data_IF_934921929826
#
_entry.id   IF_934921929826
#
_cell.length_a   1.000
_cell.length_b   1.000
_cell.length_c   1.000
_cell.angle_alpha   90.00
_cell.angle_beta   90.00
_cell.angle_gamma   90.00
#
_symmetry.space_group_name_H-M   'P 1'
#
loop_
_entity.id
_entity.type
_entity.pdbx_description
1 polymer ?
#
# COMPACT_ATOMS: atom_id res chain seq x y z
N UNK A 1 -48.81 24.53 -38.72
CA UNK A 1 -49.59 23.23 -38.08
C UNK A 1 -48.18 22.43 -37.46
N UNK A 2 -49.13 22.63 -36.12
CA UNK A 2 -48.35 21.80 -35.33
C UNK A 2 -46.97 22.43 -34.13
N UNK A 3 -47.07 23.71 -33.70
CA UNK A 3 -47.13 23.47 -32.21
C UNK A 3 -47.02 22.35 -30.98
N UNK A 4 -46.59 22.66 -30.02
CA UNK A 4 -47.05 21.19 -29.00
C UNK A 4 -47.36 20.30 -28.80
N UNK A 5 -45.57 19.61 -28.31
CA UNK A 5 -45.39 18.41 -28.12
C UNK A 5 -44.61 18.05 -26.99
N UNK A 6 -44.33 19.01 -26.10
CA UNK A 6 -43.35 19.00 -24.77
C UNK A 6 -43.73 19.64 -23.21
N UNK A 7 -45.16 19.81 -22.91
CA UNK A 7 -46.10 20.16 -22.17
C UNK A 7 -46.52 19.02 -21.04
N UNK A 8 -46.24 17.84 -21.65
CA UNK A 8 -47.43 16.66 -20.84
C UNK A 8 -46.33 15.94 -19.88
N UNK A 9 -44.98 16.12 -19.63
CA UNK A 9 -44.26 15.00 -18.75
C UNK A 9 -43.98 15.87 -17.52
N UNK A 10 -44.49 16.97 -17.40
CA UNK A 10 -43.82 17.56 -16.04
C UNK A 10 -44.75 17.65 -14.74
N UNK A 11 -45.65 17.69 -14.59
CA UNK A 11 -46.92 17.15 -13.94
C UNK A 11 -46.85 16.02 -12.92
N UNK A 12 -46.59 14.81 -13.31
CA UNK A 12 -47.20 13.59 -12.60
C UNK A 12 -46.05 13.06 -11.83
N UNK A 13 -45.24 13.70 -10.38
CA UNK A 13 -44.70 12.87 -9.14
C UNK A 13 -44.90 13.33 -8.08
N UNK A 14 -46.26 14.56 -7.50
CA UNK A 14 -45.73 14.77 -6.37
C UNK A 14 -47.02 14.07 -5.65
N UNK A 15 -47.08 13.08 -4.97
CA UNK A 15 -48.17 12.47 -4.76
C UNK A 15 -47.38 11.20 -3.53
N UNK A 16 -46.81 11.93 -2.61
CA UNK A 16 -46.27 10.45 -1.17
C UNK A 16 -47.21 11.40 -0.13
N UNK A 17 -47.78 10.16 0.31
CA UNK A 17 -47.94 10.11 1.92
C UNK A 17 -49.13 8.95 2.10
N UNK A 18 -48.50 7.96 2.71
CA UNK A 18 -49.15 7.31 3.94
C UNK A 18 -49.69 6.19 3.95
N UNK A 19 -49.32 4.43 3.56
CA UNK A 19 -49.49 3.57 3.74
C UNK A 19 -48.69 2.41 4.32
N UNK A 20 -48.51 2.55 6.10
CA UNK A 20 -47.99 1.19 6.94
C UNK A 20 -47.65 0.34 6.38
N UNK A 21 -46.30 0.48 6.66
CA UNK A 21 -45.00 -0.82 7.37
C UNK A 21 -44.96 -0.99 8.25
N UNK A 22 -45.60 -2.84 8.16
CA UNK A 22 -45.32 -3.52 8.68
C UNK A 22 -44.26 -4.21 9.35
N UNK A 23 -43.45 -3.55 10.74
CA UNK A 23 -42.23 -3.62 11.39
C UNK A 23 -41.92 -5.31 11.84
N UNK A 24 -41.66 -6.35 10.45
CA UNK A 24 -41.12 -7.76 10.84
C UNK A 24 -40.13 -7.62 11.25
N UNK A 25 -39.78 -7.62 12.91
CA UNK A 25 -38.00 -8.00 13.42
C UNK A 25 -37.77 -9.18 12.72
N UNK A 26 -36.61 -9.18 13.02
CA UNK A 26 -35.27 -10.66 13.30
C UNK A 26 -35.38 -11.97 14.38
N UNK A 27 -35.73 -12.49 14.76
CA UNK A 27 -35.78 -13.07 15.65
C UNK A 27 -34.49 -14.19 15.85
N UNK A 28 -33.21 -13.28 15.76
CA UNK A 28 -32.08 -13.77 16.22
C UNK A 28 -31.49 -13.48 17.56
N UNK A 29 -30.11 -13.51 18.40
CA UNK A 29 -30.27 -12.79 19.72
C UNK A 29 -29.66 -11.51 19.59
N UNK A 30 -29.21 -10.43 20.19
CA UNK A 30 -28.88 -9.56 20.74
C UNK A 30 -27.56 -9.63 21.12
N UNK A 31 -26.12 -9.89 20.45
CA UNK A 31 -24.66 -9.52 20.93
C UNK A 31 -24.23 -8.41 20.05
N UNK A 32 -24.45 -7.80 20.69
CA UNK A 32 -23.59 -6.25 19.90
C UNK A 32 -22.03 -6.60 20.80
N UNK A 33 -20.57 -6.17 19.83
CA UNK A 33 -19.82 -5.80 20.51
C UNK A 33 -19.16 -5.15 21.43
N UNK A 34 -20.37 -4.30 22.12
CA UNK A 34 -20.35 -3.28 23.42
C UNK A 34 -20.39 -4.60 24.54
N UNK A 35 -21.48 -4.98 24.30
CA UNK A 35 -21.97 -6.32 25.40
C UNK A 35 -20.84 -7.64 25.80
N UNK A 36 -19.43 -7.36 24.78
CA UNK A 36 -18.78 -8.63 24.75
C UNK A 36 -17.30 -7.50 25.55
N UNK A 37 -17.42 -6.28 25.43
CA UNK A 37 -16.47 -5.37 26.21
C UNK A 37 -16.83 -4.87 27.31
N UNK A 38 -17.63 -4.82 27.29
CA UNK A 38 -18.32 -5.03 29.01
C UNK A 38 -18.04 -6.09 29.98
N UNK A 39 -18.42 -6.99 29.63
CA UNK A 39 -18.10 -8.61 30.01
C UNK A 39 -17.05 -8.79 30.67
N UNK A 40 -15.91 -8.77 30.11
CA UNK A 40 -14.31 -8.48 30.42
C UNK A 40 -13.93 -7.94 32.00
N UNK A 41 -14.27 -6.79 32.13
CA UNK A 41 -14.02 -5.95 33.02
C UNK A 41 -14.20 -5.85 34.04
N UNK A 42 -14.58 -7.46 34.73
CA UNK A 42 -15.19 -7.43 36.54
C UNK A 42 -14.77 -8.83 36.49
N UNK A 43 -13.94 -9.33 36.00
CA UNK A 43 -13.30 -10.61 36.96
C UNK A 43 -11.26 -10.00 37.02
N UNK A 44 -11.01 -9.13 38.26
CA UNK A 44 -9.14 -9.55 38.80
C UNK A 44 -9.30 -8.14 39.68
N UNK A 45 -10.14 -8.62 41.02
CA UNK A 45 -9.54 -8.44 42.43
C UNK A 45 -9.32 -9.18 43.69
N UNK A 46 -8.61 -10.14 43.74
CA UNK A 46 -8.06 -10.49 44.89
C UNK A 46 -6.44 -10.79 45.21
N UNK A 47 -5.83 -9.76 45.90
CA UNK A 47 -4.60 -9.95 45.80
C UNK A 47 -3.94 -10.94 47.34
N UNK A 48 -2.45 -11.42 47.03
CA UNK A 48 -1.83 -11.49 48.21
C UNK A 48 -0.69 -11.87 47.90
N UNK A 49 0.17 -11.42 48.72
CA UNK A 49 1.50 -11.16 48.87
C UNK A 49 2.08 -12.40 48.79
N UNK A 50 3.72 -11.89 47.99
CA UNK A 50 4.98 -12.89 47.92
C UNK A 50 5.74 -14.26 48.97
N UNK A 51 6.46 -14.95 48.86
CA UNK A 51 7.63 -14.55 48.61
C UNK A 51 8.38 -14.83 47.60
N UNK A 52 9.47 -14.34 47.94
CA UNK A 52 10.70 -14.24 47.31
C UNK A 52 11.69 -15.83 47.30
N UNK A 53 11.59 -16.86 46.24
CA UNK A 53 12.83 -17.54 46.08
C UNK A 53 12.98 -17.65 44.61
N UNK A 54 12.81 -17.87 43.83
CA UNK A 54 13.92 -18.61 42.50
C UNK A 54 13.94 -17.88 41.62
N UNK A 55 15.47 -17.22 41.59
CA UNK A 55 15.56 -16.63 40.04
C UNK A 55 16.95 -17.58 39.95
N UNK A 56 16.32 -18.75 39.08
CA UNK A 56 16.61 -19.70 38.32
C UNK A 56 17.10 -18.85 37.01
N UNK A 57 18.64 -18.87 36.33
CA UNK A 57 18.90 -18.02 35.58
C UNK A 57 18.03 -18.59 33.92
N UNK A 58 16.97 -18.29 33.44
CA UNK A 58 16.69 -18.80 32.76
C UNK A 58 17.93 -18.45 30.84
N UNK A 59 18.50 -19.79 31.01
CA UNK A 59 19.10 -19.12 29.66
C UNK A 59 18.68 -18.48 28.13
N UNK A 60 18.81 -17.83 27.57
CA UNK A 60 17.76 -17.60 26.73
C UNK A 60 18.05 -18.63 25.77
N UNK A 61 17.20 -19.16 25.36
CA UNK A 61 16.53 -20.13 24.36
C UNK A 61 16.56 -19.95 23.16
N UNK A 62 17.50 -20.00 22.55
CA UNK A 62 18.16 -19.81 21.30
C UNK A 62 16.83 -20.01 20.66
N UNK A 63 16.00 -19.21 19.68
CA UNK A 63 14.67 -19.59 18.35
C UNK A 63 15.68 -20.08 17.86
N UNK A 64 15.33 -21.69 17.81
CA UNK A 64 15.17 -22.71 17.04
C UNK A 64 14.58 -22.40 16.00
N UNK A 65 15.03 -21.29 14.60
CA UNK A 65 14.97 -21.36 13.53
C UNK A 65 14.36 -22.71 12.85
N UNK A 66 12.91 -22.92 12.80
CA UNK A 66 11.98 -24.32 12.61
C UNK A 66 12.37 -24.01 10.81
N UNK A 67 13.37 -24.65 10.63
CA UNK A 67 13.85 -25.17 9.41
C UNK A 67 12.83 -25.57 8.09
N UNK A 68 12.04 -24.58 7.55
CA UNK A 68 11.00 -24.78 6.78
C UNK A 68 11.89 -25.37 5.56
N UNK A 69 11.11 -26.60 5.08
CA UNK A 69 11.25 -27.61 4.32
C UNK A 69 11.87 -26.59 3.04
N UNK A 70 13.06 -26.95 2.64
CA UNK A 70 13.53 -26.04 1.35
C UNK A 70 12.73 -26.71 0.46
N UNK A 71 11.76 -25.29 -0.49
CA UNK A 71 11.70 -25.63 -1.66
C UNK A 71 13.05 -26.42 -2.65
N UNK A 72 13.11 -27.83 -3.19
CA UNK A 72 13.69 -28.15 -3.69
C UNK A 72 14.24 -26.55 -5.37
N UNK A 73 15.34 -26.39 -5.08
CA UNK A 73 16.42 -25.41 -6.36
C UNK A 73 15.88 -24.37 -5.82
N UNK A 74 15.48 -23.77 -4.39
CA UNK A 74 15.69 -22.25 -4.15
C UNK A 74 17.28 -22.34 -3.46
N UNK A 75 17.45 -20.99 -3.65
CA UNK A 75 19.21 -20.68 -3.17
C UNK A 75 18.66 -19.53 -1.96
N UNK A 76 20.30 -18.85 -1.82
CA UNK A 76 20.07 -18.05 -0.34
C UNK A 76 20.10 -17.06 -1.00
N UNK A 77 19.45 -15.97 -0.76
CA UNK A 77 19.44 -14.69 -1.40
C UNK A 77 19.32 -13.54 0.09
N UNK A 78 20.04 -12.53 0.06
CA UNK A 78 20.19 -11.23 0.99
C UNK A 78 19.81 -10.27 0.40
N UNK A 79 18.52 -9.30 0.76
CA UNK A 79 17.90 -8.11 0.54
C UNK A 79 18.06 -7.22 1.18
N UNK A 80 18.55 -6.03 1.01
CA UNK A 80 18.44 -4.44 1.91
C UNK A 80 17.30 -4.02 1.59
N UNK A 81 16.27 -3.84 2.88
CA UNK A 81 15.25 -3.41 2.05
C UNK A 81 14.56 -2.54 3.48
N UNK A 82 14.56 -1.13 2.68
CA UNK A 82 13.95 0.31 3.60
C UNK A 82 15.12 0.05 4.55
N UNK A 83 16.01 -0.42 4.92
CA UNK A 83 17.19 0.08 5.49
C UNK A 83 17.32 -1.52 6.33
N UNK A 84 16.27 -2.32 6.39
CA UNK A 84 16.20 -3.70 7.45
C UNK A 84 17.30 -4.71 6.29
N UNK A 85 18.04 -5.65 6.82
CA UNK A 85 18.53 -6.95 5.78
C UNK A 85 17.56 -8.43 6.10
N UNK A 86 17.18 -8.53 4.94
CA UNK A 86 16.75 -9.97 4.90
C UNK A 86 17.07 -11.18 4.16
N UNK A 87 17.77 -12.08 5.03
CA UNK A 87 17.91 -13.21 4.72
C UNK A 87 16.69 -14.47 3.74
N UNK A 88 16.77 -15.03 2.67
CA UNK A 88 15.71 -15.85 2.28
C UNK A 88 16.29 -16.66 1.49
N UNK A 89 15.29 -18.02 1.33
CA UNK A 89 15.53 -18.94 0.28
C UNK A 89 14.36 -18.64 -0.67
N UNK A 90 14.54 -18.59 -1.83
CA UNK A 90 13.77 -18.16 -2.89
C UNK A 90 14.20 -19.13 -4.35
N UNK A 91 13.42 -19.43 -5.07
CA UNK A 91 13.39 -20.37 -6.42
C UNK A 91 14.03 -18.87 -7.48
N UNK A 92 15.27 -19.15 -8.50
CA UNK A 92 15.93 -18.38 -8.97
C UNK A 92 15.03 -17.33 -9.89
N UNK A 93 13.59 -18.06 -10.16
CA UNK A 93 12.62 -17.25 -11.14
C UNK A 93 11.86 -16.51 -10.10
N UNK A 94 12.11 -15.79 -8.89
CA UNK A 94 10.86 -15.14 -8.08
C UNK A 94 11.20 -13.70 -8.73
N UNK A 95 10.62 -13.09 -8.85
CA UNK A 95 10.77 -11.61 -9.68
C UNK A 95 10.68 -10.84 -7.83
N UNK A 96 11.68 -9.68 -8.11
CA UNK A 96 11.82 -8.75 -7.43
C UNK A 96 10.20 -8.30 -6.35
N UNK A 97 9.76 -8.23 -7.46
CA UNK A 97 8.25 -7.56 -7.18
C UNK A 97 7.55 -8.72 -6.24
N UNK A 98 7.74 -10.47 -7.01
CA UNK A 98 7.21 -11.27 -6.16
C UNK A 98 7.92 -11.45 -4.47
N UNK A 99 9.17 -12.08 -4.30
CA UNK A 99 9.82 -11.59 -3.45
C UNK A 99 8.98 -9.82 -2.74
N UNK A 100 8.98 -9.12 -2.34
CA UNK A 100 8.81 -8.21 -2.25
C UNK A 100 7.12 -8.73 -1.62
N UNK A 101 6.38 -8.96 -2.48
CA UNK A 101 4.43 -8.84 -1.67
C UNK A 101 4.67 -10.32 -0.84
N UNK A 102 5.14 -11.44 -1.51
CA UNK A 102 4.22 -12.82 -1.56
C UNK A 102 5.23 -13.14 -0.36
N UNK A 103 6.64 -13.03 -0.30
CA UNK A 103 7.45 -13.36 0.72
C UNK A 103 7.80 -12.87 1.70
N UNK A 104 8.17 -11.34 1.56
CA UNK A 104 7.97 -10.36 2.62
C UNK A 104 6.95 -9.57 3.13
N UNK A 105 5.55 -10.22 2.70
CA UNK A 105 4.61 -9.35 2.46
C UNK A 105 4.60 -8.33 2.90
N UNK A 106 5.13 -7.22 2.01
CA UNK A 106 5.52 -5.79 1.88
C UNK A 106 4.51 -5.18 0.58
N UNK A 107 3.05 -5.28 0.65
CA UNK A 107 2.34 -5.57 -0.57
C UNK A 107 1.82 -4.12 -1.18
N UNK A 108 3.11 -3.11 -0.51
CA UNK A 108 2.73 -1.23 -1.47
C UNK A 108 3.01 -1.74 -2.48
N UNK A 109 3.85 -2.50 -3.18
CA UNK A 109 4.36 -2.38 -4.47
C UNK A 109 3.55 -3.36 -5.62
N UNK A 110 2.76 -2.46 -6.11
CA UNK A 110 1.74 -3.68 -6.99
C UNK A 110 2.44 -4.44 -8.49
N UNK A 111 1.36 -4.97 -8.35
CA UNK A 111 1.56 -5.97 -10.07
C UNK A 111 0.32 -5.72 -10.40
N UNK A 112 0.54 -4.88 -11.91
CA UNK A 112 -0.56 -4.73 -12.80
C UNK A 112 -0.52 -4.83 -13.85
N UNK A 113 0.75 -5.61 -14.14
CA UNK A 113 0.88 -6.41 -15.62
C UNK A 113 1.53 -7.29 -15.88
N UNK A 114 3.19 -7.40 -14.81
CA UNK A 114 4.12 -8.24 -15.02
C UNK A 114 4.88 -8.62 -16.09
N UNK A 115 4.54 -7.27 -16.90
CA UNK A 115 5.88 -7.17 -18.19
C UNK A 115 5.75 -6.02 -18.49
N UNK A 116 6.14 -5.00 -17.44
CA UNK A 116 6.65 -4.08 -17.60
C UNK A 116 6.03 -2.38 -18.01
N UNK A 117 4.91 -3.27 -18.38
CA UNK A 117 3.81 -1.99 -19.64
C UNK A 117 3.59 -0.59 -18.53
N UNK A 118 3.35 -0.94 -17.46
CA UNK A 118 2.42 -0.24 -16.33
C UNK A 118 3.27 1.13 -14.93
N UNK A 119 4.29 0.45 -15.14
CA UNK A 119 5.06 0.64 -13.81
C UNK A 119 4.53 0.76 -12.57
N UNK A 120 3.26 0.52 -12.42
CA UNK A 120 3.05 0.02 -10.86
C UNK A 120 3.44 -0.56 -9.95
N UNK A 121 5.06 -1.35 -10.39
CA UNK A 121 6.04 -1.85 -9.50
C UNK A 121 7.24 -1.32 -9.38
N UNK A 122 6.91 -0.01 -9.68
CA UNK A 122 8.08 0.74 -9.26
C UNK A 122 8.56 0.64 -7.95
N UNK A 123 10.32 0.43 -7.53
CA UNK A 123 10.43 0.06 -6.49
C UNK A 123 12.31 1.00 -6.78
N UNK A 124 13.36 1.60 -6.02
CA UNK A 124 14.11 2.31 -5.65
C UNK A 124 15.47 0.76 -6.00
N UNK A 125 16.13 0.61 -6.70
CA UNK A 125 17.54 -0.43 -6.52
C UNK A 125 18.86 0.57 -6.53
N UNK A 126 19.09 0.79 -5.96
CA UNK A 126 20.70 1.60 -5.21
C UNK A 126 19.99 2.98 -5.47
N UNK A 127 19.23 3.49 -5.41
CA UNK A 127 18.72 4.96 -5.69
C UNK A 127 17.85 5.11 -7.23
N UNK A 128 17.50 4.40 -7.82
CA UNK A 128 17.52 3.91 -9.43
C UNK A 128 15.88 3.47 -9.19
N UNK A 129 14.84 4.30 -9.96
CA UNK A 129 13.96 3.35 -10.29
C UNK A 129 13.87 2.21 -11.75
N UNK A 130 13.08 1.48 -10.83
CA UNK A 130 13.68 0.11 -11.88
C UNK A 130 11.43 -0.33 -11.49
N UNK A 131 11.35 -1.39 -12.70
CA UNK A 131 10.06 -1.85 -12.76
C UNK A 131 10.95 -3.79 -12.00
N UNK A 132 10.23 -3.94 -10.93
CA UNK A 132 10.86 -4.73 -10.43
C UNK A 132 9.66 -6.26 -10.67
N UNK A 133 9.05 -6.12 -11.89
CA UNK A 133 8.43 -7.08 -12.34
C UNK A 133 9.66 -7.68 -13.53
N UNK A 134 10.77 -7.03 -13.65
CA UNK A 134 11.37 -7.37 -14.75
C UNK A 134 13.02 -7.92 -14.49
N UNK A 135 13.14 -7.91 -12.78
CA UNK A 135 14.21 -8.69 -12.11
C UNK A 135 14.45 -9.63 -11.42
N UNK A 136 14.70 -10.43 -11.55
CA UNK A 136 14.63 -11.31 -10.48
C UNK A 136 15.66 -10.96 -8.81
N UNK A 137 14.97 -11.61 -7.84
CA UNK A 137 15.44 -11.04 -6.37
C UNK A 137 16.84 -11.57 -6.42
N UNK A 138 17.17 -12.42 -6.86
CA UNK A 138 18.07 -13.37 -7.50
C UNK A 138 19.65 -12.25 -7.57
N UNK A 139 19.15 -11.06 -8.29
CA UNK A 139 19.99 -10.59 -9.28
C UNK A 139 20.66 -8.95 -8.17
N UNK A 140 19.54 -8.97 -7.09
CA UNK A 140 19.75 -8.11 -6.25
C UNK A 140 20.45 -8.03 -4.96
N UNK A 141 21.30 -9.26 -4.97
CA UNK A 141 22.26 -9.93 -3.76
C UNK A 141 22.25 -8.39 -3.27
N UNK A 142 22.59 -8.28 -1.86
CA UNK A 142 23.38 -7.01 -1.04
C UNK A 142 22.68 -5.51 -1.85
N UNK A 143 22.00 -5.28 -2.99
CA UNK A 143 21.38 -3.95 -3.29
C UNK A 143 20.22 -3.04 -1.86
N UNK A 144 20.56 -1.89 -2.04
CA UNK A 144 19.82 -1.44 -1.40
C UNK A 144 18.66 -1.25 -2.09
N UNK A 145 17.71 -1.49 -1.50
CA UNK A 145 16.45 -1.38 -2.20
C UNK A 145 14.97 -0.93 -1.19
N UNK A 146 14.35 0.48 -1.91
CA UNK A 146 13.67 1.11 -1.28
C UNK A 146 12.18 0.78 -1.87
N UNK A 147 10.80 0.66 -1.33
CA UNK A 147 10.16 0.39 -1.62
C UNK A 147 9.00 1.86 -1.02
N UNK A 148 7.41 1.60 -1.26
CA UNK A 148 6.40 3.06 -0.96
C UNK A 148 6.58 2.81 0.85
N UNK A 149 6.66 1.82 1.30
CA UNK A 149 6.64 1.69 3.02
C UNK A 149 7.63 2.36 3.66
N UNK A 150 9.32 2.66 2.41
CA UNK A 150 10.55 3.33 3.27
C UNK A 150 10.15 4.49 3.17
N UNK A 151 9.48 5.19 2.53
CA UNK A 151 9.55 6.73 2.03
C UNK A 151 9.13 7.60 3.14
N UNK A 152 8.32 7.03 3.80
CA UNK A 152 8.31 7.93 5.23
C UNK A 152 8.96 7.07 6.47
N UNK A 153 9.75 8.62 7.05
CA UNK A 153 10.09 8.27 8.01
C UNK A 153 9.80 8.73 9.33
N UNK A 154 10.03 8.15 10.46
CA UNK A 154 9.51 8.41 11.92
C UNK A 154 7.67 9.13 12.09
N UNK A 155 7.23 8.27 10.86
CA UNK A 155 5.74 8.47 10.62
C UNK A 155 5.35 10.37 9.88
N UNK A 156 6.37 10.70 9.18
CA UNK A 156 6.39 11.66 9.02
C UNK A 156 6.55 11.38 7.00
N UNK A 157 5.39 12.37 6.36
CA UNK A 157 4.91 11.92 4.91
C UNK A 157 6.53 12.37 4.06
N UNK A 158 6.55 11.76 3.09
CA UNK A 158 7.65 12.18 2.00
C UNK A 158 7.07 13.60 1.44
N UNK A 159 7.74 14.23 1.00
CA UNK A 159 7.10 15.78 0.25
C UNK A 159 6.57 15.02 -0.84
N UNK A 160 6.98 14.02 -1.74
CA UNK A 160 5.93 13.55 -2.92
C UNK A 160 4.38 13.11 -2.34
N UNK A 161 4.84 12.08 -1.22
CA UNK A 161 3.58 11.50 -0.62
C UNK A 161 2.22 12.51 -0.08
N UNK A 162 3.08 13.71 0.39
CA UNK A 162 2.06 14.78 0.69
C UNK A 162 1.43 15.83 -0.26
N UNK A 163 1.67 15.90 -1.10
CA UNK A 163 1.63 17.01 -2.68
C UNK A 163 0.68 15.93 -3.08
N UNK A 164 0.81 14.09 -3.05
CA UNK A 164 -0.18 13.16 -4.23
C UNK A 164 -1.53 13.71 -3.22
N UNK A 165 -1.41 13.77 -1.89
CA UNK A 165 -2.70 14.27 -0.72
C UNK A 165 -3.69 15.44 -1.71
N UNK A 166 -2.40 16.48 -1.40
CA UNK A 166 -3.14 18.20 -1.54
C UNK A 166 -3.50 17.79 -2.85
N UNK A 167 -2.55 17.35 -4.27
CA UNK A 167 -3.42 17.76 -5.59
C UNK A 167 -4.69 16.92 -5.78
N UNK A 168 -5.37 15.51 -5.12
CA UNK A 168 -5.74 15.09 -5.44
C UNK A 168 -5.23 13.95 -6.20
N UNK A 169 -3.88 13.40 -6.24
CA UNK A 169 -3.10 12.64 -7.19
C UNK A 169 -3.32 11.28 -7.67
N UNK A 170 -4.37 10.79 -7.25
CA UNK A 170 -4.85 9.33 -7.13
C UNK A 170 -6.36 9.46 -7.08
N UNK A 171 -7.02 7.83 -6.94
CA UNK A 171 -8.24 7.89 -7.01
C UNK A 171 -8.58 6.01 -6.55
N UNK A 172 -8.45 4.78 -7.32
CA UNK A 172 -8.14 3.56 -6.87
C UNK A 172 -7.25 3.41 -5.77
N UNK A 173 -5.78 4.28 -6.49
CA UNK A 173 -4.83 3.98 -5.28
C UNK A 173 -3.98 2.58 -6.34
N UNK A 174 -4.17 2.09 -6.47
CA UNK A 174 -3.10 0.80 -7.50
C UNK A 174 -1.92 1.19 -7.73
N UNK A 175 -2.27 2.65 -9.02
CA UNK A 175 -0.73 2.56 -9.37
C UNK A 175 0.09 3.68 -8.70
N UNK A 176 -0.71 4.38 -7.33
CA UNK A 176 -0.29 5.25 -6.68
C UNK A 176 1.30 5.12 -6.00
N UNK A 177 1.23 3.61 -5.28
CA UNK A 177 2.94 3.65 -5.29
C UNK A 177 4.07 3.75 -6.20
N UNK A 178 3.85 3.04 -7.37
CA UNK A 178 4.49 3.23 -8.35
C UNK A 178 4.71 4.48 -9.03
N UNK A 179 3.75 5.66 -9.13
CA UNK A 179 3.70 6.98 -8.79
C UNK A 179 4.69 7.68 -8.21
N UNK A 180 4.50 7.10 -6.85
CA UNK A 180 5.35 7.65 -5.98
C UNK A 180 6.53 8.05 -6.09
N UNK A 181 6.97 6.55 -6.06
CA UNK A 181 7.89 6.17 -6.42
C UNK A 181 8.93 6.39 -7.31
N UNK A 182 8.24 6.64 -8.82
CA UNK A 182 8.83 7.41 -9.54
C UNK A 182 9.16 8.64 -9.79
N UNK A 183 8.06 9.55 -8.98
CA UNK A 183 8.32 10.95 -8.84
C UNK A 183 9.53 11.18 -7.80
N UNK A 184 9.53 10.28 -6.89
CA UNK A 184 10.60 10.75 -5.85
C UNK A 184 11.92 10.30 -6.39
N UNK A 185 11.78 9.24 -7.13
CA UNK A 185 13.56 9.08 -7.93
C UNK A 185 13.75 10.17 -8.72
N UNK A 186 12.39 11.02 -10.16
CA UNK A 186 12.63 11.97 -10.66
C UNK A 186 13.16 13.35 -10.44
N UNK A 187 12.84 13.61 -9.14
CA UNK A 187 13.21 14.75 -8.56
C UNK A 187 14.96 15.26 -8.27
N UNK A 188 15.82 14.17 -8.42
CA UNK A 188 17.05 13.89 -9.03
C UNK A 188 17.66 13.51 -10.29
N UNK A 189 16.52 13.75 -10.90
CA UNK A 189 16.90 12.84 -12.47
C UNK A 189 17.14 14.89 -13.25
N UNK A 190 18.02 14.20 -14.19
CA UNK A 190 17.89 15.68 -15.08
C UNK A 190 16.97 16.12 -16.43
N UNK A 191 15.78 16.41 -16.22
CA UNK A 191 14.46 16.83 -16.79
C UNK A 191 14.30 18.13 -16.19
N UNK A 192 13.49 18.42 -17.85
CA UNK A 192 13.15 20.11 -17.82
C UNK A 192 12.42 20.46 -16.88
N UNK A 193 12.54 22.02 -17.00
CA UNK A 193 11.51 22.52 -15.54
C UNK A 193 10.03 22.26 -16.06
N UNK A 194 9.43 21.91 -17.61
CA UNK A 194 7.75 22.15 -17.46
C UNK A 194 7.41 20.85 -17.40
N UNK A 195 5.90 21.60 -16.98
CA UNK A 195 5.21 20.34 -17.15
C UNK A 195 4.88 18.97 -18.16
N UNK A 196 5.52 19.15 -18.97
CA UNK A 196 5.86 18.42 -20.63
C UNK A 196 6.76 17.31 -20.14
N UNK A 197 7.66 18.32 -19.52
CA UNK A 197 8.68 17.46 -19.03
C UNK A 197 8.70 15.98 -18.01
N UNK A 198 8.12 16.33 -17.03
CA UNK A 198 7.67 15.78 -16.11
C UNK A 198 6.31 14.69 -16.83
N UNK A 199 5.49 14.84 -17.36
CA UNK A 199 4.98 14.01 -18.48
C UNK A 199 5.42 12.72 -18.72
N UNK A 200 6.07 13.38 -19.76
CA UNK A 200 7.56 12.64 -20.48
C UNK A 200 8.18 11.57 -19.41
N UNK A 201 9.00 12.10 -18.84
CA UNK A 201 9.62 11.23 -17.21
C UNK A 201 8.41 10.50 -16.63
N UNK A 202 7.53 10.72 -16.38
CA UNK A 202 6.52 10.13 -15.50
C UNK A 202 5.77 8.71 -16.70
N UNK A 203 6.05 9.11 -17.41
CA UNK A 203 5.21 8.33 -18.79
C UNK A 203 5.24 6.62 -18.70
N UNK A 204 5.98 6.19 -17.87
CA UNK A 204 6.14 4.61 -17.68
C UNK A 204 5.07 4.35 -16.87
N UNK A 205 4.73 5.06 -16.00
CA UNK A 205 3.58 5.02 -14.68
C UNK A 205 2.24 5.15 -15.65
N UNK A 206 1.12 3.99 -15.59
CA UNK A 206 0.23 4.34 -16.20
C UNK A 206 -0.71 4.42 -14.80
N UNK A 207 -1.85 5.21 -15.33
CA UNK A 207 -3.12 5.71 -14.12
C UNK A 207 -4.37 5.75 -14.95
N UNK A 208 -5.18 4.42 -14.83
CA UNK A 208 -6.28 4.29 -15.58
C UNK A 208 -7.76 5.09 -15.12
N UNK A 209 -7.37 5.69 -13.78
CA UNK A 209 -8.22 7.03 -13.32
C UNK A 209 -8.05 8.11 -13.76
N UNK A 210 -7.05 8.15 -14.63
CA UNK A 210 -6.77 9.35 -15.79
C UNK A 210 -6.07 10.70 -14.30
N UNK A 211 -5.75 10.29 -13.34
CA UNK A 211 -5.85 11.42 -12.20
C UNK A 211 -4.46 12.01 -12.82
N UNK A 212 -3.84 11.58 -14.25
CA UNK A 212 -2.16 12.60 -14.67
C UNK A 212 -2.20 14.13 -13.99
N UNK A 213 -3.50 14.85 -14.77
CA UNK A 213 -2.94 16.23 -14.48
C UNK A 213 -2.48 16.51 -13.15
N UNK A 214 -3.49 16.25 -11.88
CA UNK A 214 -2.81 16.18 -10.54
C UNK A 214 -1.78 15.50 -10.25
N UNK A 215 -1.68 14.72 -10.53
CA UNK A 215 -0.12 13.79 -10.64
C UNK A 215 1.03 14.55 -11.15
N UNK A 216 1.43 15.34 -12.00
CA UNK A 216 2.00 16.32 -12.58
C UNK A 216 1.84 17.48 -11.63
N UNK A 217 0.82 17.91 -11.01
CA UNK A 217 1.00 19.43 -10.18
C UNK A 217 1.45 18.74 -8.99
N UNK A 218 1.52 18.02 -8.46
CA UNK A 218 1.84 17.25 -7.33
C UNK A 218 3.23 17.38 -7.15
N UNK A 219 4.25 16.77 -8.24
CA UNK A 219 5.21 16.71 -8.33
C UNK A 219 5.57 17.96 -8.93
N UNK A 220 4.86 18.57 -9.48
CA UNK A 220 5.91 20.01 -9.57
C UNK A 220 5.99 20.92 -8.56
N UNK A 221 4.87 20.95 -7.34
CA UNK A 221 4.74 21.41 -6.10
C UNK A 221 6.12 21.51 -5.72
N UNK A 222 6.08 19.51 -5.43
CA UNK A 222 7.67 19.22 -4.25
C UNK A 222 8.81 19.93 -5.56
N UNK A 223 8.76 19.75 -6.61
CA UNK A 223 9.98 20.31 -7.40
C UNK A 223 10.53 21.70 -7.55
N UNK A 224 9.43 22.58 -7.30
CA UNK A 224 9.54 24.24 -7.00
C UNK A 224 10.59 24.58 -5.47
N UNK A 225 10.21 23.67 -4.60
CA UNK A 225 10.17 23.35 -3.61
C UNK A 225 11.75 23.17 -2.99
N UNK A 226 12.55 22.66 -4.05
CA UNK A 226 13.77 21.90 -3.92
C UNK A 226 14.85 22.84 -5.28
#
# INVERSE_FOLDING_TARGET
>A
MRKSRDTELLEKNEEASASDQSNERPLFGRFSRRSFLSQLGAASIAATTAPLAHAAAAAPVAAEATEKAAVPGSVPVTLRINGQTHQLMLEPRVTLLDALRENLQLPGTKKGCDHGQCGACTVHVNGRRVNSCLSFAVMHQDDEITTIEGLALNGELHPVQAAFIEHDGFQCGYCTPGQIMSASALLKEPIGKEDADVREAMAGNICRCGAYNNIVAAVQQVRRAV
#
